data_IF_576293319157
#
_entry.id   IF_576293319157
#
_cell.length_a   1.000
_cell.length_b   1.000
_cell.length_c   1.000
_cell.angle_alpha   90.00
_cell.angle_beta   90.00
_cell.angle_gamma   90.00
#
_symmetry.space_group_name_H-M   'P 1'
#
loop_
_entity.id
_entity.type
_entity.pdbx_description
1 polymer ?
#
# COMPACT_ATOMS: atom_id res chain seq x y z
N UNK A 1 -33.20 10.13 -1.02
CA UNK A 1 -32.59 9.80 -2.24
C UNK A 1 -31.70 10.76 -2.20
N UNK A 2 -30.18 9.86 -2.48
CA UNK A 2 -28.63 10.28 -2.10
C UNK A 2 -28.45 10.98 -4.02
N UNK A 3 -27.99 12.58 -3.69
CA UNK A 3 -27.39 12.95 -4.86
C UNK A 3 -25.81 12.82 -5.09
N UNK A 4 -24.68 11.81 -5.87
CA UNK A 4 -23.72 11.51 -5.95
C UNK A 4 -23.26 12.36 -7.55
N UNK A 5 -24.21 13.25 -7.90
CA UNK A 5 -23.29 13.80 -8.87
C UNK A 5 -22.36 14.78 -8.73
N UNK A 6 -22.11 15.46 -7.15
CA UNK A 6 -21.49 16.22 -6.59
C UNK A 6 -20.08 15.88 -6.36
N UNK A 7 -20.15 14.25 -6.36
CA UNK A 7 -18.78 13.25 -5.92
C UNK A 7 -18.19 12.91 -7.24
N UNK A 8 -16.70 13.28 -6.82
CA UNK A 8 -15.64 12.98 -7.62
C UNK A 8 -15.54 12.06 -8.12
N UNK A 9 -15.49 11.65 -9.50
CA UNK A 9 -15.28 9.64 -9.88
C UNK A 9 -13.96 9.37 -8.78
N UNK A 10 -14.49 7.87 -8.43
CA UNK A 10 -13.18 7.87 -8.06
C UNK A 10 -12.38 7.17 -9.11
N UNK A 11 -10.84 8.05 -9.25
CA UNK A 11 -10.21 7.72 -10.14
C UNK A 11 -9.35 6.62 -9.26
N UNK A 12 -9.55 5.57 -9.77
CA UNK A 12 -8.55 4.62 -9.10
C UNK A 12 -7.24 4.23 -10.52
N UNK A 13 -6.40 5.04 -9.23
CA UNK A 13 -4.87 4.65 -9.47
C UNK A 13 -5.01 3.55 -8.99
N UNK A 14 -4.94 2.02 -9.28
CA UNK A 14 -4.19 1.19 -8.83
C UNK A 14 -2.38 1.59 -8.49
N UNK A 15 -2.22 1.96 -7.25
CA UNK A 15 -1.45 2.70 -7.04
C UNK A 15 -0.22 1.22 -6.91
N UNK A 16 0.62 1.22 -7.64
CA UNK A 16 1.84 0.65 -7.63
C UNK A 16 2.34 0.32 -6.02
N UNK A 17 2.33 -0.86 -6.19
CA UNK A 17 3.66 -1.29 -4.27
C UNK A 17 4.31 -0.80 -4.31
N UNK A 18 4.37 -0.14 -2.82
CA UNK A 18 5.90 0.32 -1.94
C UNK A 18 6.87 -0.84 -2.91
N UNK A 19 7.97 -0.45 -3.28
CA UNK A 19 9.22 -1.41 -3.56
C UNK A 19 9.70 -2.33 -2.22
N UNK A 20 9.88 -3.25 -2.50
CA UNK A 20 10.12 -4.52 -1.54
C UNK A 20 11.61 -4.20 -1.00
N UNK A 21 11.69 -3.98 0.24
CA UNK A 21 12.46 -3.49 0.77
C UNK A 21 12.95 -2.12 1.45
N UNK A 22 11.77 -1.28 0.98
CA UNK A 22 11.77 0.34 1.40
C UNK A 22 11.99 1.01 2.45
N UNK A 23 12.65 1.24 3.20
CA UNK A 23 12.20 1.97 4.75
C UNK A 23 11.75 3.28 4.66
N UNK A 24 11.06 3.51 5.33
CA UNK A 24 9.98 4.94 5.44
C UNK A 24 10.21 4.68 7.34
N UNK A 25 9.16 6.26 7.08
CA UNK A 25 8.83 6.72 8.69
C UNK A 25 7.19 6.39 8.39
N UNK A 26 6.81 5.40 9.25
CA UNK A 26 5.04 4.86 9.17
C UNK A 26 4.31 5.47 10.34
N UNK A 27 3.08 5.81 10.19
CA UNK A 27 2.49 6.52 11.12
C UNK A 27 1.04 4.87 11.40
N UNK A 28 1.28 4.10 12.46
CA UNK A 28 -0.09 3.27 12.53
C UNK A 28 -1.31 3.56 13.34
N UNK A 29 -2.32 3.64 12.49
CA UNK A 29 -3.77 3.82 12.97
C UNK A 29 -4.61 2.23 13.23
N UNK A 30 -5.14 2.79 14.21
CA UNK A 30 -5.76 0.94 14.60
C UNK A 30 -7.25 1.27 14.16
N UNK A 31 -7.84 0.53 13.14
CA UNK A 31 -8.98 0.16 13.11
C UNK A 31 -9.93 -0.87 13.86
N UNK A 32 -11.26 -0.38 14.53
CA UNK A 32 -11.94 -0.71 15.64
C UNK A 32 -12.35 -2.12 15.33
N UNK A 33 -12.82 -3.20 15.12
CA UNK A 33 -13.34 -4.49 14.73
C UNK A 33 -14.58 -4.79 15.66
N UNK A 34 -15.06 -3.96 16.31
CA UNK A 34 -16.22 -4.55 17.35
C UNK A 34 -16.30 -5.70 18.43
N UNK A 35 -14.76 -6.12 18.64
CA UNK A 35 -14.29 -6.92 19.71
C UNK A 35 -14.00 -6.63 20.72
N UNK A 36 -14.00 -7.01 21.85
CA UNK A 36 -13.21 -6.16 23.22
C UNK A 36 -12.20 -7.20 23.61
N UNK A 37 -11.09 -6.27 23.59
CA UNK A 37 -9.50 -6.74 23.97
C UNK A 37 -9.94 -6.43 25.98
N UNK A 38 -8.75 -7.47 26.19
CA UNK A 38 -8.37 -7.86 27.98
C UNK A 38 -8.36 -6.30 28.36
N UNK A 39 -8.65 -4.95 28.24
CA UNK A 39 -8.47 -4.09 29.24
C UNK A 39 -9.66 -3.06 28.79
N UNK A 40 -10.38 -2.24 29.64
CA UNK A 40 -11.39 -1.33 29.46
C UNK A 40 -11.03 -0.54 28.39
N UNK A 41 -9.67 0.21 28.03
CA UNK A 41 -9.08 1.14 26.87
C UNK A 41 -9.37 0.33 25.62
N UNK A 42 -9.56 -1.20 25.67
CA UNK A 42 -9.55 -2.08 24.80
C UNK A 42 -10.97 -2.83 24.08
N UNK A 43 -12.01 -1.73 24.55
CA UNK A 43 -13.48 -2.12 24.38
C UNK A 43 -14.16 -2.18 22.67
N UNK A 44 -14.49 -2.77 22.08
CA UNK A 44 -14.63 -2.87 20.51
C UNK A 44 -13.14 -2.38 19.43
N UNK A 45 -11.74 -2.83 20.33
CA UNK A 45 -11.05 -2.53 19.26
C UNK A 45 -10.72 -3.69 18.49
N UNK A 46 -10.87 -4.71 19.36
CA UNK A 46 -10.29 -6.09 18.27
C UNK A 46 -11.20 -6.29 17.05
N UNK A 47 -10.48 -7.24 16.10
CA UNK A 47 -11.28 -8.12 15.33
C UNK A 47 -11.10 -9.24 15.44
N UNK A 48 -12.22 -10.22 15.30
CA UNK A 48 -12.67 -11.80 15.27
C UNK A 48 -11.93 -12.16 14.15
N UNK A 49 -11.12 -13.40 13.91
CA UNK A 49 -11.08 -14.00 12.84
C UNK A 49 -12.17 -14.37 12.55
N UNK A 50 -12.54 -14.99 11.01
CA UNK A 50 -13.29 -15.48 10.30
C UNK A 50 -13.17 -17.21 10.77
N UNK A 51 -11.66 -18.02 10.60
CA UNK A 51 -11.44 -19.13 10.18
C UNK A 51 -10.60 -19.71 11.55
N UNK A 52 -11.03 -18.75 12.62
CA UNK A 52 -10.11 -19.64 13.75
C UNK A 52 -10.65 -18.55 14.89
N UNK A 53 -10.48 -19.15 16.63
CA UNK A 53 -11.08 -18.11 17.50
C UNK A 53 -9.90 -17.45 18.03
N UNK A 54 -8.90 -16.87 16.84
CA UNK A 54 -8.07 -15.52 17.35
C UNK A 54 -9.04 -13.93 17.06
N UNK A 55 -8.37 -13.37 17.78
CA UNK A 55 -8.83 -11.73 17.79
C UNK A 55 -7.20 -11.13 17.58
N UNK A 56 -7.64 -10.42 16.75
CA UNK A 56 -6.24 -9.69 16.10
C UNK A 56 -6.86 -7.75 16.25
N UNK A 57 -5.50 -7.31 16.19
CA UNK A 57 -5.59 -5.83 15.84
C UNK A 57 -4.98 -5.40 14.59
N UNK A 58 -6.29 -4.81 14.23
CA UNK A 58 -6.72 -4.25 12.55
C UNK A 58 -5.76 -3.25 12.23
N UNK A 59 -4.33 -2.98 11.50
CA UNK A 59 -4.05 -1.74 11.75
C UNK A 59 -3.79 -1.25 10.56
N UNK A 60 -3.79 -0.37 9.99
CA UNK A 60 -3.12 0.74 8.94
C UNK A 60 -2.09 1.30 9.09
N UNK A 61 -1.39 1.59 8.23
CA UNK A 61 0.07 1.94 8.29
C UNK A 61 0.41 2.78 7.04
N UNK A 62 0.59 4.35 7.38
CA UNK A 62 0.58 5.29 6.21
C UNK A 62 1.76 5.71 6.44
N UNK A 63 2.59 5.96 5.23
CA UNK A 63 3.61 6.53 5.09
C UNK A 63 4.19 7.70 5.22
N UNK A 64 4.31 8.64 6.17
CA UNK A 64 4.55 9.86 7.18
C UNK A 64 5.64 10.72 5.94
N UNK A 65 6.51 10.04 5.37
CA UNK A 65 7.50 11.21 4.45
C UNK A 65 8.49 10.27 3.32
N UNK A 66 8.79 11.20 2.67
CA UNK A 66 9.79 10.39 1.59
C UNK A 66 8.59 10.36 -0.14
N UNK A 67 9.20 9.16 -0.39
CA UNK A 67 8.56 9.07 -1.83
C UNK A 67 7.23 8.32 -2.03
N UNK A 68 7.10 7.42 -1.59
CA UNK A 68 5.87 6.84 -0.89
C UNK A 68 4.94 7.80 0.63
N UNK A 69 4.95 9.25 0.17
CA UNK A 69 4.56 9.55 1.78
C UNK A 69 2.66 9.46 1.15
N UNK A 70 2.07 9.25 2.14
CA UNK A 70 0.57 9.16 1.98
C UNK A 70 0.32 7.62 1.61
N UNK A 71 0.87 6.95 1.38
CA UNK A 71 1.02 5.61 0.71
C UNK A 71 -0.10 4.73 2.35
N UNK A 72 -0.53 3.79 2.21
CA UNK A 72 -1.21 3.15 3.10
C UNK A 72 -0.48 1.61 2.44
N UNK A 73 -0.72 0.60 3.51
CA UNK A 73 -0.89 -0.99 3.73
C UNK A 73 -1.24 -1.17 5.24
N UNK A 74 -1.74 -2.69 4.85
CA UNK A 74 -2.71 -2.84 6.25
C UNK A 74 -1.92 -4.71 6.81
N UNK A 75 -1.83 -4.35 8.43
CA UNK A 75 -1.96 -5.51 8.47
C UNK A 75 -2.44 -6.00 10.36
N UNK A 76 -2.71 -7.26 10.11
CA UNK A 76 -3.57 -8.06 11.20
C UNK A 76 -2.90 -8.35 12.19
N UNK A 77 -2.51 -8.15 13.66
CA UNK A 77 -1.48 -8.37 14.76
C UNK A 77 -2.30 -9.28 15.56
N UNK A 78 -2.08 -10.79 15.83
CA UNK A 78 -2.85 -11.61 16.72
C UNK A 78 -2.78 -10.83 17.76
N UNK A 79 -3.72 -10.75 18.95
CA UNK A 79 -3.77 -10.39 20.26
C UNK A 79 -4.19 -11.90 21.12
N UNK A 80 -4.80 -12.66 20.90
CA UNK A 80 -5.20 -13.49 21.96
C UNK A 80 -5.36 -14.71 20.76
N UNK A 81 -5.59 -16.05 21.39
CA UNK A 81 -6.51 -17.31 20.06
C UNK A 81 -5.39 -17.68 19.46
N UNK A 82 -5.48 -18.57 18.56
CA UNK A 82 -4.91 -19.27 17.76
C UNK A 82 -3.92 -20.17 17.90
N UNK A 83 -3.00 -20.39 17.24
CA UNK A 83 -2.28 -21.81 17.83
C UNK A 83 -1.14 -21.35 18.94
N UNK A 84 -1.31 -22.23 19.71
CA UNK A 84 -0.67 -22.39 21.00
C UNK A 84 0.54 -23.06 21.27
N UNK A 85 1.65 -22.52 21.95
CA UNK A 85 3.08 -22.85 22.18
C UNK A 85 2.92 -24.10 23.14
N UNK A 86 4.27 -24.59 23.82
CA UNK A 86 3.97 -25.35 24.66
C UNK A 86 3.99 -25.24 25.97
N UNK A 87 3.78 -23.84 26.08
CA UNK A 87 3.69 -23.34 27.60
C UNK A 87 1.80 -22.82 27.22
N UNK A 88 1.32 -23.08 26.43
CA UNK A 88 -0.26 -22.59 26.25
C UNK A 88 -0.44 -21.57 26.20
N UNK A 89 0.74 -20.70 25.68
CA UNK A 89 0.27 -19.32 25.08
C UNK A 89 0.01 -18.57 23.24
N UNK A 90 -0.04 -18.05 23.08
CA UNK A 90 -1.07 -18.26 21.95
C UNK A 90 0.68 -17.46 21.60
N UNK A 91 1.05 -17.92 19.91
CA UNK A 91 2.15 -18.13 19.69
C UNK A 91 2.05 -16.61 18.48
N UNK A 92 1.27 -16.65 18.02
CA UNK A 92 0.66 -15.14 17.21
C UNK A 92 0.31 -14.12 17.92
N UNK A 93 0.31 -14.16 19.80
CA UNK A 93 0.40 -13.17 20.62
C UNK A 93 1.92 -12.69 20.86
N UNK A 94 2.61 -13.76 21.12
CA UNK A 94 4.31 -13.38 21.63
C UNK A 94 4.68 -12.81 20.31
N UNK A 95 4.78 -12.92 19.36
CA UNK A 95 5.00 -12.63 18.01
C UNK A 95 4.98 -10.89 17.98
N UNK A 96 3.37 -10.87 18.21
CA UNK A 96 2.88 -9.33 17.75
C UNK A 96 3.38 -8.86 19.02
N UNK A 97 3.75 -9.40 19.74
CA UNK A 97 4.03 -8.44 21.42
C UNK A 97 5.28 -8.06 21.02
N UNK A 98 6.09 -8.53 20.46
CA UNK A 98 7.59 -8.54 20.01
C UNK A 98 7.63 -7.09 18.91
N UNK A 99 6.76 -7.50 18.08
CA UNK A 99 6.42 -6.20 17.21
C UNK A 99 6.35 -4.69 17.96
N UNK A 100 4.96 -5.40 18.75
CA UNK A 100 4.66 -3.72 19.73
C UNK A 100 5.82 -3.11 20.06
N UNK A 101 6.82 -3.68 20.87
CA UNK A 101 7.70 -3.35 22.07
C UNK A 101 8.88 -3.09 20.89
N UNK A 102 9.22 -3.75 19.57
CA UNK A 102 10.09 -2.63 18.93
C UNK A 102 8.95 -1.47 18.18
N UNK A 103 7.81 -1.33 18.03
CA UNK A 103 7.44 -0.53 17.24
C UNK A 103 7.34 0.83 18.26
N UNK A 104 7.35 0.64 19.92
CA UNK A 104 7.26 1.83 21.09
C UNK A 104 8.69 2.03 21.03
N UNK A 105 10.10 1.19 20.79
CA UNK A 105 11.26 1.27 20.76
C UNK A 105 11.59 2.42 20.06
N UNK A 106 11.14 1.86 18.48
CA UNK A 106 11.58 2.99 17.80
C UNK A 106 10.79 4.21 18.06
N UNK A 107 9.51 4.40 18.01
CA UNK A 107 8.88 5.64 18.39
C UNK A 107 9.33 6.34 19.82
N UNK A 108 9.95 5.63 20.08
CA UNK A 108 10.28 6.85 21.49
C UNK A 108 12.06 6.95 21.53
N UNK A 109 12.77 5.87 20.54
CA UNK A 109 14.15 6.32 20.38
C UNK A 109 14.94 5.35 21.97
N UNK A 110 14.11 4.99 21.82
CA UNK A 110 14.91 3.79 23.40
C UNK A 110 15.62 2.63 22.89
N UNK A 111 16.92 2.48 23.24
CA UNK A 111 18.12 1.45 23.04
C UNK A 111 17.33 0.24 23.68
N UNK A 112 17.12 -0.61 22.57
CA UNK A 112 16.41 -2.10 22.43
C UNK A 112 17.22 -2.89 23.67
N UNK A 113 18.32 -2.61 24.06
CA UNK A 113 18.91 -3.51 25.32
C UNK A 113 19.05 -2.35 26.35
N UNK A 114 18.04 -1.57 26.44
CA UNK A 114 17.88 -0.81 27.53
C UNK A 114 17.13 -0.88 28.43
N UNK A 115 17.55 -1.78 29.69
CA UNK A 115 16.14 -2.47 30.93
C UNK A 115 16.20 -1.71 32.37
N UNK A 116 16.82 -0.36 32.06
CA UNK A 116 16.97 0.55 33.36
C UNK A 116 15.02 0.84 33.79
N UNK A 117 14.64 1.08 35.01
CA UNK A 117 13.80 0.89 35.36
C UNK A 117 12.63 2.15 34.31
N UNK A 118 13.14 3.29 34.05
CA UNK A 118 13.00 4.37 33.11
C UNK A 118 12.37 3.57 31.79
N UNK A 119 13.16 3.02 30.84
CA UNK A 119 12.82 2.46 29.73
C UNK A 119 12.00 1.07 30.14
N UNK A 120 11.97 0.15 30.76
CA UNK A 120 10.87 -0.39 31.21
C UNK A 120 9.54 0.06 31.46
N UNK A 121 9.23 1.34 32.04
CA UNK A 121 7.60 1.93 32.63
C UNK A 121 7.67 2.65 31.15
N UNK A 122 8.52 3.20 30.36
CA UNK A 122 7.94 3.78 29.24
C UNK A 122 7.58 2.63 28.31
N UNK A 123 7.75 1.08 28.05
CA UNK A 123 7.06 0.10 27.53
C UNK A 123 6.09 -0.47 28.15
N UNK A 124 5.58 -0.06 29.02
CA UNK A 124 4.32 -0.29 29.86
C UNK A 124 3.28 0.22 29.34
N UNK A 125 2.04 -0.22 28.80
CA UNK A 125 1.07 0.21 27.78
C UNK A 125 -0.56 0.08 28.74
N UNK A 126 -1.33 0.47 28.97
CA UNK A 126 -2.39 -0.08 29.95
C UNK A 126 -3.25 -0.53 29.05
N UNK A 127 -2.79 -0.31 27.73
CA UNK A 127 -4.33 -1.05 26.21
C UNK A 127 -3.60 -0.73 25.11
N UNK A 128 -3.91 -1.83 24.17
CA UNK A 128 -3.69 -1.60 22.96
C UNK A 128 -3.61 -0.61 22.08
N UNK A 129 -5.04 0.47 22.70
CA UNK A 129 -5.48 1.69 21.95
C UNK A 129 -4.43 2.92 22.28
N UNK A 130 -3.29 2.55 23.07
CA UNK A 130 -1.96 3.65 23.25
C UNK A 130 -1.35 3.51 22.56
N UNK A 131 -1.08 2.39 21.42
CA UNK A 131 -0.63 2.43 19.80
C UNK A 131 -0.86 2.95 19.22
N UNK A 132 -2.54 3.48 18.80
CA UNK A 132 -2.63 4.49 18.08
C UNK A 132 -1.58 5.45 17.66
N UNK A 133 -1.36 5.76 16.49
CA UNK A 133 -0.68 7.01 16.19
C UNK A 133 0.06 7.25 16.33
N UNK A 134 1.15 6.14 17.06
CA UNK A 134 2.49 5.76 16.58
C UNK A 134 3.09 5.88 15.66
N UNK A 135 3.93 6.84 15.88
CA UNK A 135 5.04 6.66 14.15
C UNK A 135 6.35 6.24 14.61
N UNK A 136 6.99 5.71 14.13
CA UNK A 136 7.98 4.80 14.26
C UNK A 136 8.48 4.28 12.38
N UNK A 137 10.02 3.67 12.64
CA UNK A 137 11.16 3.74 11.61
C UNK A 137 10.23 2.75 10.89
N UNK A 138 10.33 1.63 10.06
CA UNK A 138 9.89 0.36 9.16
C UNK A 138 10.59 0.69 8.05
N UNK A 139 10.49 -0.78 7.69
CA UNK A 139 11.18 -1.66 6.67
C UNK A 139 10.08 -2.28 6.13
N UNK A 140 9.87 -2.18 4.44
CA UNK A 140 8.26 -2.55 4.02
C UNK A 140 8.74 -3.79 2.95
N UNK A 141 8.30 -4.17 2.61
CA UNK A 141 8.27 -5.90 2.05
C UNK A 141 7.01 -5.65 1.09
N UNK A 142 6.95 -6.52 0.10
CA UNK A 142 6.50 -6.98 -0.53
C UNK A 142 5.74 -8.54 -0.39
N UNK A 143 4.55 -8.88 0.12
CA UNK A 143 4.19 -9.92 0.55
C UNK A 143 3.54 -10.62 -0.69
N UNK A 144 3.92 -11.79 -1.28
CA UNK A 144 3.38 -12.52 -2.13
C UNK A 144 2.00 -13.17 -2.09
N UNK A 145 1.10 -12.85 -2.82
CA UNK A 145 -0.59 -13.36 -2.40
C UNK A 145 -0.59 -14.90 -2.77
N UNK A 146 -0.64 -15.77 -1.89
CA UNK A 146 -0.43 -17.29 -1.98
C UNK A 146 -1.63 -18.22 -3.13
N UNK A 147 -2.77 -17.15 -3.66
CA UNK A 147 -3.25 -17.46 -4.86
C UNK A 147 -3.53 -16.64 -5.33
N UNK A 148 -3.35 -17.05 -6.99
CA UNK A 148 -3.19 -16.18 -8.17
C UNK A 148 -4.09 -15.07 -8.30
N UNK A 149 -5.25 -15.35 -7.85
CA UNK A 149 -6.55 -14.18 -7.84
C UNK A 149 -6.30 -13.70 -7.06
N UNK A 150 -5.44 -13.46 -5.87
CA UNK A 150 -4.98 -11.74 -5.42
C UNK A 150 -3.77 -11.35 -5.42
N UNK A 151 -3.65 -9.93 -5.44
CA UNK A 151 -2.82 -8.99 -5.72
C UNK A 151 -1.71 -9.37 -4.34
N UNK A 152 -0.25 -8.84 -4.87
CA UNK A 152 0.36 -8.75 -3.59
C UNK A 152 0.37 -7.85 -2.51
N UNK A 153 0.68 -8.10 -1.20
CA UNK A 153 0.62 -7.00 -0.63
C UNK A 153 1.85 -6.19 0.39
N UNK A 154 1.68 -4.96 0.35
CA UNK A 154 2.79 -4.06 1.09
C UNK A 154 2.61 -4.92 2.74
N UNK A 155 3.63 -5.31 2.93
CA UNK A 155 3.81 -5.69 4.80
C UNK A 155 4.66 -4.59 5.41
N UNK A 156 4.69 -5.12 7.05
CA UNK A 156 5.92 -4.17 7.69
C UNK A 156 6.87 -5.52 7.27
N UNK A 157 8.16 -5.70 7.15
CA UNK A 157 9.37 -6.91 6.83
C UNK A 157 9.82 -6.74 8.33
N UNK A 158 10.20 -5.45 8.98
CA UNK A 158 10.68 -5.51 10.31
C UNK A 158 10.60 -3.69 10.69
N UNK A 159 10.90 -3.90 12.47
CA UNK A 159 10.65 -2.21 12.69
C UNK A 159 12.23 -2.18 13.03
N UNK A 160 12.85 -0.91 12.00
CA UNK A 160 14.07 -0.59 12.29
C UNK A 160 14.27 0.35 13.47
N UNK A 161 15.43 -0.35 14.56
CA UNK A 161 15.46 -0.05 16.06
C UNK A 161 16.51 1.26 16.25
N UNK A 162 15.97 2.03 16.94
CA UNK A 162 17.59 2.65 17.31
C UNK A 162 19.28 2.33 17.41
N UNK A 163 19.81 2.61 17.49
CA UNK A 163 20.96 1.90 16.62
C UNK A 163 21.56 0.85 15.56
N UNK A 164 20.17 1.17 14.85
CA UNK A 164 20.47 0.51 13.45
C UNK A 164 21.23 1.87 11.96
N UNK A 165 22.35 1.60 11.57
CA UNK A 165 22.21 2.42 10.56
C UNK A 165 21.14 3.39 10.10
N UNK A 166 20.54 2.73 9.67
CA UNK A 166 19.03 3.68 8.60
C UNK A 166 18.42 4.40 10.17
N UNK A 167 18.33 4.06 11.00
CA UNK A 167 17.15 4.90 11.70
C UNK A 167 16.93 6.57 11.79
N UNK A 168 18.64 6.95 11.86
CA UNK A 168 18.27 8.28 12.02
C UNK A 168 17.76 8.88 10.91
N UNK A 169 18.11 8.53 9.92
CA UNK A 169 17.70 9.14 8.10
C UNK A 169 16.60 8.60 8.11
N UNK A 170 15.56 7.55 8.55
CA UNK A 170 14.11 7.67 8.35
C UNK A 170 13.60 8.07 9.21
N UNK A 171 14.20 8.45 10.53
CA UNK A 171 13.25 9.49 11.72
C UNK A 171 13.26 10.83 11.32
N UNK A 172 14.23 11.52 10.34
CA UNK A 172 14.40 12.16 9.83
C UNK A 172 13.30 12.56 8.91
N UNK A 173 13.19 11.72 8.10
CA UNK A 173 12.27 11.33 6.98
C UNK A 173 13.20 11.73 5.32
N UNK A 174 14.54 11.41 5.40
CA UNK A 174 15.77 11.64 4.80
C UNK A 174 14.95 9.93 3.48
N UNK A 175 15.30 9.74 2.48
CA UNK A 175 15.39 8.45 1.20
C UNK A 175 16.33 7.86 1.88
N UNK A 176 16.26 6.74 2.31
CA UNK A 176 16.93 5.12 2.28
C UNK A 176 17.20 4.39 1.20
N UNK A 177 18.39 4.16 1.01
CA UNK A 177 18.58 2.98 -0.19
C UNK A 177 17.37 1.94 0.17
N UNK A 178 16.46 1.09 -0.30
CA UNK A 178 16.24 0.24 0.05
C UNK A 178 16.68 -1.18 -0.13
N UNK A 179 16.55 -1.97 0.72
CA UNK A 179 16.90 -3.35 0.45
C UNK A 179 16.27 -4.60 0.50
N UNK A 180 16.17 -5.33 -0.92
CA UNK A 180 14.99 -6.53 -0.57
C UNK A 180 14.89 -7.37 0.49
N UNK A 181 13.62 -7.91 0.84
CA UNK A 181 13.78 -8.69 1.44
C UNK A 181 13.33 -9.95 0.72
N UNK A 182 12.53 -9.85 -0.28
CA UNK A 182 12.65 -11.06 -1.20
C UNK A 182 13.62 -11.07 -2.88
N UNK A 183 14.90 -11.76 -1.68
CA UNK A 183 15.52 -11.89 -2.97
C UNK A 183 15.50 -12.71 -4.25
N UNK A 184 14.36 -13.15 -4.92
CA UNK A 184 13.75 -14.13 -5.64
C UNK A 184 13.15 -13.07 -6.67
N UNK A 185 13.70 -12.89 -8.52
CA UNK A 185 12.29 -12.08 -8.56
C UNK A 185 11.11 -12.84 -8.87
N UNK A 186 10.55 -12.52 -8.87
CA UNK A 186 9.25 -13.18 -9.36
C UNK A 186 8.84 -13.09 -10.88
N UNK A 187 8.57 -14.02 -11.27
CA UNK A 187 8.61 -14.49 -12.47
C UNK A 187 7.22 -13.51 -12.87
N UNK A 188 7.29 -12.34 -14.07
CA UNK A 188 6.45 -11.93 -14.17
C UNK A 188 4.99 -12.70 -14.48
N UNK A 189 3.88 -12.06 -13.68
CA UNK A 189 2.70 -12.99 -13.86
C UNK A 189 2.87 -12.76 -15.30
N UNK A 190 2.33 -13.55 -16.46
CA UNK A 190 1.93 -13.34 -17.80
C UNK A 190 0.52 -12.52 -17.81
N UNK A 191 0.95 -11.46 -18.25
CA UNK A 191 -0.25 -10.79 -18.70
C UNK A 191 -1.06 -11.61 -19.39
N UNK A 192 -2.43 -12.15 -18.70
CA UNK A 192 -3.19 -12.92 -19.71
C UNK A 192 -3.29 -11.99 -20.97
N UNK A 193 -3.21 -12.44 -21.85
CA UNK A 193 -3.25 -11.59 -23.47
C UNK A 193 -4.70 -11.02 -23.52
N UNK A 194 -4.70 -9.74 -23.52
CA UNK A 194 -5.95 -9.01 -23.55
C UNK A 194 -6.78 -9.57 -24.50
N UNK A 195 -7.73 -10.77 -23.64
CA UNK A 195 -8.95 -11.04 -24.77
C UNK A 195 -9.52 -10.69 -25.51
N UNK A 196 -9.32 -10.45 -26.80
CA UNK A 196 -10.05 -8.85 -27.62
C UNK A 196 -11.41 -9.45 -27.99
N UNK A 197 -12.06 -8.43 -27.11
CA UNK A 197 -13.26 -8.68 -27.08
C UNK A 197 -14.09 -9.00 -28.19
N UNK A 198 -15.47 -10.00 -27.99
CA UNK A 198 -15.94 -11.02 -29.28
C UNK A 198 -16.51 -9.78 -30.25
N UNK A 199 -16.78 -8.52 -29.90
CA UNK A 199 -17.28 -7.51 -30.63
C UNK A 199 -16.14 -6.74 -31.35
N UNK A 200 -15.01 -7.12 -31.40
CA UNK A 200 -13.93 -6.40 -32.08
C UNK A 200 -13.35 -7.29 -33.22
N UNK A 201 -14.03 -8.53 -33.33
CA UNK A 201 -13.89 -9.20 -34.08
C UNK A 201 -14.36 -9.43 -35.17
N UNK A 202 -16.07 -8.76 -35.54
CA UNK A 202 -17.12 -9.00 -35.99
C UNK A 202 -16.77 -7.87 -37.04
N UNK A 203 -15.42 -7.29 -37.20
CA UNK A 203 -14.92 -6.31 -39.03
C UNK A 203 -14.18 -6.76 -39.84
N UNK A 204 -15.00 -7.92 -40.09
CA UNK A 204 -14.10 -8.30 -41.66
C UNK A 204 -15.06 -8.92 -42.22
N UNK A 205 -15.87 -8.53 -42.82
CA UNK A 205 -16.15 -9.15 -44.55
C UNK A 205 -17.19 -7.65 -45.14
N UNK A 206 -16.30 -7.55 -45.65
CA UNK A 206 -17.45 -6.59 -46.81
C UNK A 206 -17.53 -7.37 -48.10
N UNK A 207 -18.98 -7.55 -48.40
CA UNK A 207 -19.43 -8.04 -50.14
C UNK A 207 -18.24 -7.52 -51.08
N UNK A 208 -17.48 -8.29 -51.87
CA UNK A 208 -17.00 -7.61 -52.67
C UNK A 208 -18.20 -7.24 -54.09
N UNK A 209 -17.91 -5.99 -54.02
CA UNK A 209 -19.01 -5.27 -55.09
C UNK A 209 -18.57 -4.45 -56.39
N UNK A 210 -18.59 -5.07 -57.91
CA UNK A 210 -18.39 -4.68 -59.13
C UNK A 210 -17.89 -3.30 -59.09
N UNK A 211 -16.99 -3.93 -60.29
CA UNK A 211 -15.89 -2.89 -60.80
C UNK A 211 -17.20 -1.54 -61.52
N UNK A 212 -16.73 -0.85 -61.46
CA UNK A 212 -17.10 0.64 -62.46
C UNK A 212 -15.75 0.76 -63.36
N UNK A 213 -15.49 0.63 -64.82
CA UNK A 213 -14.57 1.13 -65.38
C UNK A 213 -14.34 2.34 -66.32
N UNK A 214 -14.26 3.50 -65.50
CA UNK A 214 -13.76 4.75 -66.22
C UNK A 214 -12.86 5.66 -65.25
N UNK A 215 -12.00 5.84 -65.97
CA UNK A 215 -11.01 7.29 -65.31
C UNK A 215 -9.73 6.88 -64.78
N UNK A 216 -8.72 6.50 -66.09
CA UNK A 216 -7.86 6.99 -66.58
C UNK A 216 -7.36 8.57 -66.64
N UNK A 217 -7.07 9.17 -66.18
CA UNK A 217 -5.82 10.01 -66.45
C UNK A 217 -5.46 10.95 -65.42
N UNK A 218 -3.95 10.80 -65.20
CA UNK A 218 -3.19 12.12 -65.79
C UNK A 218 -2.94 12.64 -64.66
N UNK A 219 -1.21 12.67 -64.78
CA UNK A 219 -0.62 13.02 -63.62
C UNK A 219 -0.64 14.70 -63.38
N UNK A 220 0.48 14.84 -61.90
CA UNK A 220 1.27 15.69 -61.82
C UNK A 220 1.71 16.17 -60.46
N UNK A 221 2.78 16.71 -60.39
CA UNK A 221 3.47 17.36 -59.00
C UNK A 221 3.05 18.61 -58.30
N UNK A 222 2.77 18.72 -57.28
CA UNK A 222 3.08 20.23 -56.70
C UNK A 222 2.67 19.65 -55.23
N UNK A 223 4.08 20.47 -54.61
CA UNK A 223 4.23 20.47 -53.28
C UNK A 223 3.09 21.13 -52.59
N UNK A 224 2.17 21.08 -51.35
CA UNK A 224 1.60 22.03 -50.48
C UNK A 224 2.61 22.84 -49.85
N UNK A 225 2.42 23.93 -49.21
CA UNK A 225 3.20 24.32 -48.27
C UNK A 225 2.10 24.33 -46.64
N UNK A 226 3.05 24.01 -45.97
CA UNK A 226 2.54 24.13 -44.43
C UNK A 226 1.81 25.61 -44.18
N UNK A 227 0.42 25.02 -43.19
CA UNK A 227 -0.18 26.42 -42.74
C UNK A 227 1.00 27.04 -41.33
N UNK A 228 0.87 28.43 -41.04
CA UNK A 228 1.42 28.50 -39.94
C UNK A 228 0.17 28.67 -38.99
N UNK A 229 -0.05 27.73 -37.76
CA UNK A 229 -1.19 28.19 -36.62
C UNK A 229 -0.82 29.68 -36.00
N UNK A 230 -1.58 30.38 -35.95
CA UNK A 230 -1.69 31.76 -35.26
C UNK A 230 -2.57 31.25 -33.66
N UNK A 231 -1.74 31.26 -32.95
CA UNK A 231 -2.12 31.31 -31.31
C UNK A 231 -3.38 31.91 -31.24
N UNK A 232 -4.43 31.49 -30.77
CA UNK A 232 -5.84 31.64 -30.14
C UNK A 232 -5.06 32.78 -28.69
N UNK A 233 -6.16 33.79 -28.66
CA UNK A 233 -5.97 34.29 -27.51
C UNK A 233 -6.73 33.63 -26.16
N UNK A 234 -5.69 33.33 -24.87
CA UNK A 234 -6.61 32.43 -24.11
C UNK A 234 -7.51 33.62 -23.46
N UNK A 235 -8.22 32.82 -21.98
CA UNK A 235 -9.60 33.31 -21.51
C UNK A 235 -8.99 34.66 -20.64
N UNK A 236 -10.05 35.85 -21.00
CA UNK A 236 -9.68 37.20 -19.73
C UNK A 236 -10.09 37.16 -18.76
N UNK A 237 -9.65 35.82 -17.88
CA UNK A 237 -9.61 35.87 -16.53
C UNK A 237 -7.76 35.86 -15.79
N UNK A 238 -7.33 35.50 -16.94
CA UNK A 238 -6.13 35.19 -16.59
C UNK A 238 -4.87 36.26 -16.37
N UNK A 239 -5.70 37.58 -16.09
CA UNK A 239 -4.58 39.18 -16.11
C UNK A 239 -5.45 39.32 -15.30
N UNK A 240 -5.80 39.19 -14.08
CA UNK A 240 -6.36 40.38 -12.79
C UNK A 240 -5.51 40.26 -11.58
#
# INVERSE_FOLDING_TARGET
>A
MYDLNDAQPQMAPLGELIPDGTFAKVKMTIRPGGVNGSTQADVGLLKASQSSDAKMLDCEFTVVSGPYARRKFWQNFTVAGGKLDEKGQSKGWNISKSAFRAMVDSALGLDPKDESPAAKGKRVIQGLKQLDGIVFAARIMVEPASNPNYRDQNKLANIVLPGEPQYAAIMRGENVQPDPVNAKPRKAAETPAAATPAWASSQASAPASGGVPWANQGAANQAAPKPQGTAAPGPAWLNG
#
